data_IF_176770930032
#
_entry.id   IF_176770930032
#
_cell.length_a   1.000
_cell.length_b   1.000
_cell.length_c   1.000
_cell.angle_alpha   90.00
_cell.angle_beta   90.00
_cell.angle_gamma   90.00
#
_symmetry.space_group_name_H-M   'P 1'
#
loop_
_entity.id
_entity.type
_entity.pdbx_description
1 polymer ?
#
# COMPACT_ATOMS: atom_id res chain seq x y z
N UNK A 1 -32.31 -21.19 -9.47
CA UNK A 1 -30.78 -20.72 -9.13
C UNK A 1 -30.24 -21.26 -8.17
N UNK A 2 -30.99 -21.73 -6.98
CA UNK A 2 -30.38 -23.29 -6.17
C UNK A 2 -29.96 -24.45 -6.50
N UNK A 3 -30.56 -24.90 -7.65
CA UNK A 3 -30.21 -25.61 -8.45
C UNK A 3 -28.85 -25.73 -9.18
N UNK A 4 -28.79 -24.56 -10.19
CA UNK A 4 -27.61 -24.02 -10.68
C UNK A 4 -26.49 -23.85 -9.87
N UNK A 5 -26.55 -23.52 -8.39
CA UNK A 5 -25.28 -23.47 -7.38
C UNK A 5 -24.76 -24.79 -6.95
N UNK A 6 -25.58 -25.70 -6.73
CA UNK A 6 -25.62 -27.10 -6.30
C UNK A 6 -24.73 -28.20 -7.62
N UNK A 7 -25.25 -27.30 -9.12
CA UNK A 7 -24.49 -28.14 -10.02
C UNK A 7 -23.49 -27.27 -11.26
N UNK A 8 -23.65 -26.20 -10.17
CA UNK A 8 -22.51 -25.05 -11.55
C UNK A 8 -21.56 -25.48 -12.53
N UNK A 9 -21.23 -26.79 -12.23
CA UNK A 9 -19.89 -27.36 -13.03
C UNK A 9 -20.54 -27.57 -14.34
N UNK A 10 -21.51 -28.15 -14.24
CA UNK A 10 -22.70 -28.41 -15.70
C UNK A 10 -22.84 -27.11 -16.17
N UNK A 11 -23.47 -26.41 -15.68
CA UNK A 11 -23.57 -24.77 -16.25
C UNK A 11 -22.23 -23.62 -16.47
N UNK A 12 -20.93 -24.18 -16.31
CA UNK A 12 -19.90 -23.80 -16.66
C UNK A 12 -19.79 -23.65 -18.02
N UNK A 13 -20.10 -24.21 -19.03
CA UNK A 13 -19.94 -24.21 -20.50
C UNK A 13 -20.86 -23.27 -21.09
N UNK A 14 -21.76 -23.18 -20.24
CA UNK A 14 -22.58 -22.39 -21.01
C UNK A 14 -23.08 -20.86 -19.88
N UNK A 15 -21.82 -20.87 -19.84
CA UNK A 15 -21.55 -19.55 -18.70
C UNK A 15 -21.93 -18.09 -19.30
N UNK A 16 -21.81 -17.98 -20.60
CA UNK A 16 -21.91 -16.81 -21.19
C UNK A 16 -23.53 -15.98 -21.38
N UNK A 17 -24.16 -17.56 -21.61
CA UNK A 17 -25.58 -17.17 -21.50
C UNK A 17 -26.21 -16.94 -20.11
N UNK A 18 -25.78 -17.23 -19.10
CA UNK A 18 -26.17 -17.29 -18.01
C UNK A 18 -25.96 -16.25 -16.70
N UNK A 19 -24.62 -15.78 -17.15
CA UNK A 19 -24.23 -14.30 -16.74
C UNK A 19 -25.12 -13.16 -16.02
N UNK A 20 -26.12 -12.66 -17.38
CA UNK A 20 -26.48 -11.86 -17.70
C UNK A 20 -27.78 -11.85 -16.78
N UNK A 21 -28.52 -12.79 -17.10
CA UNK A 21 -30.25 -13.25 -15.86
C UNK A 21 -29.75 -13.26 -14.83
N UNK A 22 -28.71 -14.00 -13.82
CA UNK A 22 -28.04 -13.90 -13.01
C UNK A 22 -27.68 -12.94 -11.99
N UNK A 23 -27.18 -12.34 -12.64
CA UNK A 23 -26.53 -10.59 -12.02
C UNK A 23 -28.08 -10.07 -11.99
N UNK A 24 -28.52 -10.00 -12.89
CA UNK A 24 -30.46 -9.15 -12.99
C UNK A 24 -30.99 -9.75 -11.58
N UNK A 25 -31.19 -11.02 -11.70
CA UNK A 25 -31.68 -11.64 -10.66
C UNK A 25 -31.10 -11.30 -8.79
N UNK A 26 -30.02 -11.44 -9.09
CA UNK A 26 -29.01 -10.78 -8.05
C UNK A 26 -29.32 -9.13 -8.09
N UNK A 27 -29.65 -8.32 -8.73
CA UNK A 27 -30.24 -6.93 -8.51
C UNK A 27 -31.94 -7.27 -7.91
N UNK A 28 -32.33 -7.78 -8.87
CA UNK A 28 -33.97 -7.55 -8.09
C UNK A 28 -33.98 -8.24 -6.69
N UNK A 29 -33.21 -8.82 -6.50
CA UNK A 29 -33.20 -9.47 -4.70
C UNK A 29 -32.91 -8.34 -3.71
N UNK A 30 -31.39 -7.54 -4.37
CA UNK A 30 -31.01 -6.52 -3.75
C UNK A 30 -31.99 -5.40 -3.29
N UNK A 31 -33.07 -5.51 -4.43
CA UNK A 31 -34.03 -4.24 -4.27
C UNK A 31 -35.05 -4.45 -3.17
N UNK A 32 -35.39 -6.07 -2.80
CA UNK A 32 -36.22 -6.29 -1.73
C UNK A 32 -35.40 -6.80 -0.86
N UNK A 33 -34.30 -6.83 -0.42
CA UNK A 33 -33.52 -6.93 0.67
C UNK A 33 -33.22 -5.86 1.56
N UNK A 34 -33.95 -5.92 2.81
CA UNK A 34 -33.86 -4.43 3.79
C UNK A 34 -32.47 -4.53 4.89
N UNK A 35 -31.95 -5.36 4.91
CA UNK A 35 -30.74 -5.58 5.36
C UNK A 35 -29.38 -6.45 5.15
N UNK A 36 -27.94 -6.40 5.12
CA UNK A 36 -26.79 -6.99 5.38
C UNK A 36 -26.82 -7.81 3.83
N UNK A 37 -25.96 -8.31 3.76
CA UNK A 37 -25.04 -9.26 2.41
C UNK A 37 -25.58 -10.84 2.73
N UNK A 38 -26.94 -10.51 2.08
CA UNK A 38 -27.95 -12.17 2.25
C UNK A 38 -26.88 -13.70 1.54
N UNK A 39 -26.52 -14.49 2.74
CA UNK A 39 -25.32 -15.44 2.39
C UNK A 39 -25.66 -16.12 0.90
N UNK A 40 -27.06 -16.14 0.48
CA UNK A 40 -27.62 -16.43 -0.56
C UNK A 40 -26.84 -16.02 -1.85
N UNK A 41 -26.99 -14.49 -1.56
CA UNK A 41 -26.07 -13.96 -2.87
C UNK A 41 -24.71 -13.77 -3.04
N UNK A 42 -24.13 -14.09 -1.92
CA UNK A 42 -22.79 -14.03 -1.54
C UNK A 42 -22.68 -15.44 -2.60
N UNK A 43 -23.00 -17.09 -2.42
CA UNK A 43 -22.75 -18.32 -2.80
C UNK A 43 -23.00 -17.98 -4.30
N UNK A 44 -24.24 -16.95 -4.89
CA UNK A 44 -24.85 -16.87 -5.95
C UNK A 44 -23.55 -15.71 -6.91
N UNK A 45 -22.94 -14.80 -6.16
CA UNK A 45 -22.06 -14.12 -6.50
C UNK A 45 -20.21 -14.80 -6.79
N UNK A 46 -19.88 -15.62 -5.83
CA UNK A 46 -19.18 -17.02 -5.83
C UNK A 46 -19.09 -17.50 -7.13
N UNK A 47 -20.46 -18.18 -7.37
CA UNK A 47 -20.21 -18.97 -8.59
C UNK A 47 -19.80 -18.38 -9.73
N UNK A 48 -20.56 -17.10 -9.83
CA UNK A 48 -20.17 -15.86 -11.16
C UNK A 48 -18.91 -15.65 -11.00
N UNK A 49 -18.35 -15.61 -10.04
CA UNK A 49 -16.88 -15.19 -10.24
C UNK A 49 -15.95 -16.91 -10.42
N UNK A 50 -16.44 -17.75 -10.52
CA UNK A 50 -16.01 -19.36 -10.88
C UNK A 50 -15.79 -18.94 -12.56
N UNK A 51 -16.85 -18.42 -13.03
CA UNK A 51 -16.74 -18.61 -14.63
C UNK A 51 -16.25 -16.97 -15.44
N UNK A 52 -15.04 -16.63 -14.29
CA UNK A 52 -14.70 -15.51 -15.04
C UNK A 52 -13.50 -16.15 -16.15
N UNK A 53 -13.18 -17.23 -15.98
CA UNK A 53 -12.14 -17.91 -17.09
C UNK A 53 -12.86 -18.30 -18.63
N UNK A 54 -14.33 -18.05 -18.93
CA UNK A 54 -14.77 -18.20 -19.65
C UNK A 54 -15.54 -17.01 -19.95
N UNK A 55 -15.90 -16.26 -19.09
CA UNK A 55 -17.48 -15.58 -19.72
C UNK A 55 -17.04 -14.83 -18.63
N UNK A 56 -17.07 -13.07 -19.34
CA UNK A 56 -17.45 -11.85 -18.24
C UNK A 56 -18.49 -11.51 -19.10
N UNK A 57 -18.40 -10.25 -17.93
CA UNK A 57 -20.31 -9.33 -18.47
C UNK A 57 -20.10 -8.73 -19.47
N UNK A 58 -21.64 -8.75 -20.03
CA UNK A 58 -21.43 -7.91 -21.15
C UNK A 58 -21.34 -6.57 -21.11
N UNK A 59 -21.48 -5.66 -21.81
CA UNK A 59 -21.10 -4.17 -22.00
C UNK A 59 -22.65 -3.33 -21.80
N UNK A 60 -23.56 -4.25 -21.96
CA UNK A 60 -24.94 -4.10 -21.45
C UNK A 60 -25.21 -4.56 -20.33
N UNK A 61 -24.54 -5.20 -19.43
CA UNK A 61 -24.90 -5.85 -18.09
C UNK A 61 -24.02 -4.68 -17.44
N UNK A 62 -22.85 -3.54 -17.88
CA UNK A 62 -22.24 -2.46 -16.93
C UNK A 62 -22.85 -2.06 -15.71
N UNK A 63 -24.39 -1.60 -16.17
CA UNK A 63 -25.41 -0.54 -14.90
C UNK A 63 -25.72 -1.76 -14.14
N UNK A 64 -26.06 -2.74 -14.45
CA UNK A 64 -26.34 -4.25 -13.56
C UNK A 64 -25.17 -4.78 -12.43
N UNK A 65 -24.15 -4.98 -13.31
CA UNK A 65 -22.85 -4.99 -12.39
C UNK A 65 -22.38 -3.78 -11.36
N UNK A 66 -22.63 -2.87 -12.14
CA UNK A 66 -22.22 -1.40 -11.11
C UNK A 66 -22.71 -1.28 -9.43
N UNK A 67 -24.48 -1.69 -10.09
CA UNK A 67 -25.49 -1.72 -9.20
C UNK A 67 -25.24 -2.70 -7.98
N UNK A 68 -24.51 -4.27 -8.18
CA UNK A 68 -24.09 -5.09 -7.58
C UNK A 68 -23.11 -4.62 -6.87
N UNK A 69 -22.02 -4.14 -7.11
CA UNK A 69 -20.95 -3.36 -6.86
C UNK A 69 -21.04 -2.54 -5.41
N UNK A 70 -21.82 -1.25 -5.82
CA UNK A 70 -22.12 -0.18 -5.28
C UNK A 70 -22.99 -1.00 -3.86
N UNK A 71 -24.03 -1.87 -4.17
CA UNK A 71 -24.29 -2.47 -2.56
C UNK A 71 -23.63 -3.58 -2.54
N UNK A 72 -22.69 -4.04 -2.19
CA UNK A 72 -21.49 -4.66 -1.82
C UNK A 72 -20.46 -4.21 -1.18
N UNK A 73 -20.47 -2.85 -1.65
CA UNK A 73 -19.47 -1.59 -0.93
C UNK A 73 -20.68 -0.71 0.43
N UNK A 74 -21.91 -0.94 0.02
CA UNK A 74 -22.95 -0.28 1.44
C UNK A 74 -22.49 -1.13 2.52
N UNK A 75 -22.75 -2.85 2.14
CA UNK A 75 -23.13 -3.90 3.11
C UNK A 75 -21.89 -4.37 3.25
N UNK A 76 -20.76 -4.37 2.79
CA UNK A 76 -19.52 -4.85 3.67
C UNK A 76 -19.13 -5.30 4.56
N UNK A 77 -19.50 -3.81 5.72
CA UNK A 77 -19.66 -3.83 7.22
C UNK A 77 -20.55 -4.91 7.64
N UNK A 78 -19.41 -5.64 8.77
CA UNK A 78 -20.43 -6.68 9.32
C UNK A 78 -19.63 -6.60 11.26
N UNK A 79 -20.03 -6.95 12.09
CA UNK A 79 -19.70 -6.85 13.57
C UNK A 79 -18.42 -7.91 13.76
N UNK A 80 -18.57 -9.34 12.56
CA UNK A 80 -17.98 -10.51 12.99
C UNK A 80 -16.95 -9.48 11.91
N UNK A 81 -15.43 -9.77 12.16
CA UNK A 81 -14.10 -9.29 11.56
C UNK A 81 -13.79 -10.33 10.12
N UNK A 82 -14.79 -11.66 10.84
CA UNK A 82 -14.17 -12.55 9.76
C UNK A 82 -15.22 -12.64 8.51
N UNK A 83 -16.64 -12.36 8.47
CA UNK A 83 -17.59 -11.97 7.75
C UNK A 83 -16.94 -10.77 7.25
N UNK A 84 -16.78 -10.13 7.73
CA UNK A 84 -16.16 -8.62 7.02
C UNK A 84 -14.95 -8.84 5.93
N UNK A 85 -13.55 -9.55 6.57
CA UNK A 85 -12.31 -9.77 5.53
C UNK A 85 -13.35 -10.91 4.51
N UNK A 86 -14.21 -11.84 4.78
CA UNK A 86 -14.44 -12.54 3.55
C UNK A 86 -15.59 -12.07 2.42
N UNK A 87 -16.10 -10.87 3.17
CA UNK A 87 -16.82 -9.77 2.45
C UNK A 87 -15.81 -8.59 1.41
N UNK A 88 -14.94 -8.46 1.66
CA UNK A 88 -13.72 -7.73 1.33
C UNK A 88 -12.98 -8.57 0.45
N UNK A 89 -12.88 -10.03 0.66
CA UNK A 89 -11.80 -10.49 -0.43
C UNK A 89 -13.03 -11.02 -1.64
N UNK A 90 -14.23 -11.04 -1.63
CA UNK A 90 -15.70 -11.44 -2.68
C UNK A 90 -14.99 -10.07 -3.24
N UNK A 91 -15.21 -8.77 -2.74
CA UNK A 91 -15.37 -7.87 -3.79
C UNK A 91 -14.11 -7.25 -4.30
N UNK A 92 -12.69 -7.92 -3.66
CA UNK A 92 -11.68 -7.89 -4.61
C UNK A 92 -11.32 -8.67 -5.68
N UNK A 93 -12.21 -10.04 -5.40
CA UNK A 93 -12.12 -11.19 -6.72
C UNK A 93 -13.25 -10.46 -7.62
N UNK A 94 -13.98 -9.82 -7.33
CA UNK A 94 -14.63 -9.00 -8.30
C UNK A 94 -14.24 -8.39 -9.13
N UNK A 95 -13.71 -7.56 -8.44
CA UNK A 95 -12.86 -6.06 -9.01
C UNK A 95 -12.17 -6.58 -9.90
N UNK A 96 -11.31 -8.14 -9.62
CA UNK A 96 -9.80 -8.02 -10.21
C UNK A 96 -10.44 -9.14 -11.27
N UNK A 97 -11.94 -9.79 -10.96
CA UNK A 97 -12.41 -10.34 -12.45
C UNK A 97 -12.79 -9.43 -13.11
N UNK A 98 -13.63 -8.30 -13.07
CA UNK A 98 -14.39 -7.42 -14.11
C UNK A 98 -14.44 -5.71 -14.24
N UNK A 99 -12.78 -5.72 -13.84
CA UNK A 99 -12.07 -4.52 -13.40
C UNK A 99 -13.04 -3.35 -14.73
N UNK A 100 -12.68 -4.45 -15.88
CA UNK A 100 -12.96 -3.56 -17.39
C UNK A 100 -14.72 -3.20 -17.09
N UNK A 101 -15.43 -3.78 -16.52
CA UNK A 101 -16.69 -3.40 -16.41
C UNK A 101 -17.13 -2.47 -15.47
N UNK A 102 -16.60 -2.23 -14.60
CA UNK A 102 -16.58 -1.37 -13.09
C UNK A 102 -16.17 0.14 -13.40
N UNK A 103 -16.48 1.10 -12.57
CA UNK A 103 -16.18 2.16 -12.04
C UNK A 103 -16.18 2.19 -10.35
N UNK A 104 -15.40 2.96 -9.90
CA UNK A 104 -15.46 3.37 -8.83
C UNK A 104 -16.59 3.85 -8.03
N UNK A 105 -16.87 3.39 -6.89
CA UNK A 105 -18.30 3.96 -6.12
C UNK A 105 -18.15 5.44 -5.26
N UNK A 106 -17.26 6.15 -5.83
CA UNK A 106 -16.48 7.45 -5.49
C UNK A 106 -17.29 8.13 -4.14
N UNK A 107 -18.65 8.13 -4.19
CA UNK A 107 -19.63 8.64 -3.26
C UNK A 107 -20.20 7.60 -1.96
N UNK A 108 -19.84 6.28 -2.40
CA UNK A 108 -19.99 5.77 -1.27
C UNK A 108 -18.66 5.23 -0.01
N UNK A 109 -17.61 5.37 -1.32
CA UNK A 109 -16.10 5.32 -0.68
C UNK A 109 -15.77 6.65 0.31
N UNK A 110 -16.15 7.77 -0.75
CA UNK A 110 -15.97 9.09 0.08
C UNK A 110 -17.14 8.96 1.48
N UNK A 111 -18.24 8.84 1.62
CA UNK A 111 -18.72 8.73 2.90
C UNK A 111 -18.02 7.86 3.88
N UNK A 112 -17.55 6.29 3.48
CA UNK A 112 -17.07 5.64 4.39
C UNK A 112 -15.83 5.81 5.07
N UNK A 113 -14.87 7.08 4.84
CA UNK A 113 -14.11 7.58 4.79
C UNK A 113 -14.20 8.75 5.21
N UNK A 114 -14.95 9.46 5.02
CA UNK A 114 -15.35 10.84 5.92
C UNK A 114 -15.92 11.02 6.76
N UNK A 115 -16.58 9.78 7.16
CA UNK A 115 -17.54 9.54 8.80
C UNK A 115 -16.28 9.67 9.94
N UNK A 116 -16.43 11.04 10.81
CA UNK A 116 -15.42 11.04 12.10
C UNK A 116 -15.98 10.28 13.18
N UNK A 117 -16.35 8.86 13.53
CA UNK A 117 -16.64 8.15 14.08
C UNK A 117 -15.65 7.94 14.49
N UNK A 118 -14.64 8.06 14.91
CA UNK A 118 -13.31 7.57 15.64
C UNK A 118 -13.50 6.07 16.72
N UNK A 119 -15.05 5.32 16.69
CA UNK A 119 -14.82 4.53 17.06
C UNK A 119 -15.56 3.51 16.10
N UNK A 120 -15.41 3.49 14.70
CA UNK A 120 -16.30 3.05 14.24
C UNK A 120 -15.75 2.11 12.97
N UNK A 121 -15.08 1.37 12.74
CA UNK A 121 -14.59 0.68 11.77
C UNK A 121 -14.68 0.77 10.45
N UNK A 122 -15.64 1.98 10.06
CA UNK A 122 -15.83 2.39 8.86
C UNK A 122 -14.68 2.77 7.99
N UNK A 123 -14.07 4.07 8.78
CA UNK A 123 -12.73 4.36 8.03
C UNK A 123 -11.92 3.23 7.51
N UNK A 124 -11.51 2.32 8.49
CA UNK A 124 -10.49 1.01 7.71
C UNK A 124 -11.14 0.30 7.14
N UNK A 125 -12.52 0.03 6.56
CA UNK A 125 -13.36 -0.71 5.38
C UNK A 125 -13.18 0.40 4.40
N UNK A 126 -13.48 1.83 4.63
CA UNK A 126 -13.49 2.25 3.12
C UNK A 126 -12.13 2.62 2.79
N UNK A 127 -11.07 2.30 3.55
CA UNK A 127 -9.60 2.54 2.78
C UNK A 127 -9.17 1.41 2.35
N UNK A 128 -9.77 -0.17 3.03
CA UNK A 128 -9.76 -1.18 2.67
C UNK A 128 -9.90 -1.58 0.72
N UNK A 129 -11.47 -1.06 1.06
CA UNK A 129 -11.69 -0.48 -0.79
C UNK A 129 -10.99 0.09 -1.52
N UNK A 130 -10.77 1.37 -1.04
CA UNK A 130 -9.95 2.31 -1.85
C UNK A 130 -8.91 1.44 -2.57
N UNK A 131 -7.68 0.82 -1.21
CA UNK A 131 -6.76 -0.18 -2.05
C UNK A 131 -7.18 -1.02 -2.70
N UNK A 132 -8.36 -2.28 -2.71
CA UNK A 132 -8.18 -2.77 -3.71
C UNK A 132 -8.74 -2.24 -5.04
N UNK A 133 -9.25 -1.34 -5.06
CA UNK A 133 -9.48 -0.34 -6.04
C UNK A 133 -8.21 -0.11 -7.16
N UNK A 134 -7.39 0.68 -6.10
CA UNK A 134 -6.26 1.10 -6.63
C UNK A 134 -5.07 0.02 -6.98
N UNK A 135 -5.16 -1.09 -6.32
CA UNK A 135 -4.53 -2.33 -6.69
C UNK A 135 -4.67 -2.90 -8.59
N UNK A 136 -6.17 -2.75 -8.44
CA UNK A 136 -6.45 -2.94 -9.99
C UNK A 136 -6.16 -1.63 -10.63
N UNK A 137 -5.25 -0.58 -10.75
CA UNK A 137 -5.49 0.66 -11.07
C UNK A 137 -6.82 1.27 -11.36
N UNK A 138 -7.57 1.23 -10.97
CA UNK A 138 -8.47 1.88 -11.09
C UNK A 138 -8.86 3.14 -9.92
N UNK A 139 -8.54 4.39 -10.05
CA UNK A 139 -8.70 5.74 -9.43
C UNK A 139 -10.03 5.73 -8.80
N UNK A 140 -10.33 5.74 -6.96
CA UNK A 140 -11.07 6.05 -6.40
C UNK A 140 -12.22 7.20 -6.63
N UNK A 141 -11.95 7.91 -7.19
CA UNK A 141 -12.69 9.15 -7.86
C UNK A 141 -13.25 9.42 -9.48
N UNK A 142 -14.43 9.45 -10.01
CA UNK A 142 -14.59 9.77 -10.83
C UNK A 142 -15.51 10.96 -11.15
N UNK A 143 -14.94 11.38 -12.41
CA UNK A 143 -15.34 13.08 -12.72
C UNK A 143 -16.86 12.70 -13.29
N UNK A 144 -17.90 11.86 -12.62
CA UNK A 144 -19.28 11.75 -12.79
C UNK A 144 -20.16 12.54 -11.70
N UNK A 145 -19.40 12.31 -10.86
CA UNK A 145 -19.91 12.82 -9.34
C UNK A 145 -19.45 14.02 -8.91
N UNK A 146 -20.15 15.30 -8.60
CA UNK A 146 -20.01 16.83 -8.31
C UNK A 146 -18.70 16.38 -6.64
N UNK A 147 -18.12 15.39 -6.53
CA UNK A 147 -17.10 14.98 -5.78
C UNK A 147 -15.78 15.98 -6.32
N UNK A 148 -15.25 16.75 -6.28
CA UNK A 148 -13.86 17.06 -6.81
C UNK A 148 -12.93 16.18 -6.33
N UNK A 149 -11.67 15.56 -7.23
CA UNK A 149 -10.67 15.10 -6.68
C UNK A 149 -9.93 15.78 -4.92
N UNK A 150 -10.01 17.13 -5.18
CA UNK A 150 -8.93 17.55 -4.23
C UNK A 150 -9.87 17.64 -2.82
N UNK A 151 -11.60 17.48 -2.62
CA UNK A 151 -11.95 16.96 -2.03
C UNK A 151 -11.82 15.71 -1.21
N UNK A 152 -11.73 14.62 -1.86
CA UNK A 152 -11.42 13.39 -2.09
C UNK A 152 -9.79 13.25 -1.25
N UNK A 153 -8.98 13.78 -1.63
CA UNK A 153 -7.22 14.08 -1.19
C UNK A 153 -7.82 14.23 -0.32
N UNK A 154 -8.08 15.35 0.40
CA UNK A 154 -8.23 16.24 1.12
C UNK A 154 -8.92 15.38 2.62
N UNK A 155 -9.77 14.53 2.27
CA UNK A 155 -10.58 13.39 3.22
C UNK A 155 -9.59 12.66 3.65
N UNK A 156 -8.95 11.60 2.80
CA UNK A 156 -8.07 10.63 2.98
C UNK A 156 -6.60 10.91 3.40
N UNK A 157 -6.32 11.98 3.71
CA UNK A 157 -5.03 12.95 4.17
C UNK A 157 -5.52 13.40 5.65
N UNK A 158 -6.89 13.56 5.74
CA UNK A 158 -7.18 13.70 6.88
C UNK A 158 -7.04 12.19 7.95
N UNK A 159 -7.84 11.28 7.41
CA UNK A 159 -7.01 9.81 7.57
C UNK A 159 -5.99 9.32 8.14
N UNK A 160 -4.96 10.26 7.55
CA UNK A 160 -3.59 9.55 8.21
C UNK A 160 -3.20 10.61 9.34
N UNK A 161 -4.12 11.59 9.59
CA UNK A 161 -3.66 12.26 10.84
C UNK A 161 -4.36 11.49 12.19
N UNK A 162 -5.31 10.62 12.16
CA UNK A 162 -6.18 9.55 12.99
C UNK A 162 -4.98 9.21 14.27
N UNK A 163 -5.46 9.10 15.46
CA UNK A 163 -4.54 8.90 16.06
C UNK A 163 -4.42 7.19 16.48
N UNK A 164 -5.33 6.43 15.88
CA UNK A 164 -5.33 4.86 15.64
C UNK A 164 -5.03 4.13 14.04
N UNK A 165 -3.82 3.64 14.88
CA UNK A 165 -2.62 2.70 13.61
C UNK A 165 -3.09 2.13 12.84
N UNK A 166 -4.30 1.18 12.73
CA UNK A 166 -4.87 0.83 11.35
C UNK A 166 -5.39 1.25 10.94
N UNK A 167 -5.98 2.92 11.09
CA UNK A 167 -6.15 3.50 10.23
C UNK A 167 -5.44 4.59 9.68
N UNK A 168 -4.47 5.47 10.62
CA UNK A 168 -3.19 6.34 10.42
C UNK A 168 -2.64 5.45 8.93
N UNK A 169 -1.97 3.96 9.24
CA UNK A 169 -1.02 3.20 8.29
C UNK A 169 -1.99 2.90 7.52
N UNK A 170 -3.14 2.12 7.14
CA UNK A 170 -3.82 2.09 5.92
C UNK A 170 -4.26 3.33 4.83
N UNK A 171 -4.32 4.45 5.46
CA UNK A 171 -4.80 5.60 4.90
C UNK A 171 -3.07 5.89 4.01
N UNK A 172 -2.34 5.84 5.43
CA UNK A 172 -0.54 6.49 4.22
C UNK A 172 -0.13 5.20 3.18
N UNK A 173 -0.47 4.21 3.43
CA UNK A 173 -0.28 2.97 2.63
C UNK A 173 -1.15 3.43 1.16
N UNK A 174 -2.62 3.34 1.48
CA UNK A 174 -3.51 3.47 0.17
C UNK A 174 -3.06 5.01 -0.43
N UNK A 175 -2.83 6.29 0.44
CA UNK A 175 -2.09 7.03 -0.34
C UNK A 175 -0.51 6.85 -0.99
N UNK A 176 -0.07 6.01 -0.91
CA UNK A 176 1.20 5.42 -1.93
C UNK A 176 0.88 5.11 -2.56
N UNK A 177 -0.19 4.13 -2.46
CA UNK A 177 -0.71 3.43 -3.85
C UNK A 177 -1.70 4.25 -4.59
N UNK A 178 -2.35 5.44 -4.60
CA UNK A 178 -2.59 6.32 -5.16
C UNK A 178 -1.60 7.13 -5.81
N UNK A 179 -0.86 7.77 -5.76
CA UNK A 179 0.40 8.51 -5.87
C UNK A 179 1.09 7.79 -7.02
N UNK A 180 1.25 6.27 -6.96
CA UNK A 180 1.54 5.43 -8.20
C UNK A 180 0.92 5.36 -9.14
N UNK A 181 -0.64 4.60 -9.03
CA UNK A 181 -1.13 4.50 -9.70
C UNK A 181 -1.99 5.74 -10.70
N UNK A 182 -1.64 7.27 -10.12
CA UNK A 182 -1.91 8.16 -11.05
C UNK A 182 -0.56 8.39 -11.61
N UNK A 183 0.85 8.26 -11.42
CA UNK A 183 2.09 7.60 -11.65
C UNK A 183 1.96 7.16 -13.49
N UNK A 184 1.36 5.89 -12.78
CA UNK A 184 1.40 5.18 -14.40
C UNK A 184 0.24 5.81 -15.11
N UNK A 185 -0.84 6.42 -14.69
CA UNK A 185 -1.64 7.30 -16.34
C UNK A 185 -1.27 8.68 -16.07
N UNK A 186 -0.20 8.77 -15.74
CA UNK A 186 0.10 10.55 -16.44
C UNK A 186 -0.45 11.78 -16.10
N UNK A 187 -0.96 11.52 -14.54
CA UNK A 187 -1.82 12.05 -13.97
C UNK A 187 -0.89 13.26 -12.86
N UNK A 188 -1.09 14.51 -12.72
CA UNK A 188 -0.21 14.91 -11.68
C UNK A 188 -0.47 15.07 -10.53
N UNK A 189 0.59 14.51 -9.52
CA UNK A 189 0.41 14.12 -8.48
C UNK A 189 1.10 15.20 -7.70
N UNK A 190 1.42 16.64 -8.20
CA UNK A 190 1.88 17.92 -7.14
C UNK A 190 1.14 18.53 -6.33
N UNK A 191 -0.22 18.71 -6.50
CA UNK A 191 -0.80 19.09 -5.18
C UNK A 191 -1.06 18.00 -4.03
N UNK A 192 -1.33 16.94 -4.49
CA UNK A 192 -1.11 15.85 -3.35
C UNK A 192 0.11 16.00 -2.62
N UNK A 193 1.05 15.99 -3.36
CA UNK A 193 2.70 15.99 -2.68
C UNK A 193 2.95 17.21 -1.78
N UNK A 194 2.12 18.36 -2.01
CA UNK A 194 2.37 19.67 -1.28
C UNK A 194 0.94 19.67 0.00
N UNK A 195 0.10 19.02 -0.13
CA UNK A 195 -0.89 18.49 1.07
C UNK A 195 -0.35 17.56 1.68
N UNK A 196 0.40 16.52 1.02
CA UNK A 196 1.50 15.70 1.83
C UNK A 196 2.51 15.98 2.74
N UNK A 197 3.49 16.95 2.03
CA UNK A 197 4.24 17.98 2.94
C UNK A 197 4.20 18.42 4.36
N UNK A 198 2.94 18.76 4.51
CA UNK A 198 2.18 19.18 5.52
C UNK A 198 2.08 17.84 6.79
N UNK A 199 1.53 16.79 6.44
CA UNK A 199 0.73 16.24 7.31
C UNK A 199 1.74 15.00 7.08
N UNK A 200 3.10 14.61 6.55
CA UNK A 200 4.27 13.20 6.81
C UNK A 200 4.52 13.80 7.77
N UNK A 201 3.81 12.46 8.56
CA UNK A 201 4.84 12.13 10.01
C UNK A 201 5.48 10.46 9.51
N UNK A 202 6.77 10.89 10.02
CA UNK A 202 7.95 9.97 10.11
C UNK A 202 7.36 8.21 9.63
N UNK A 203 6.75 8.05 10.36
CA UNK A 203 5.64 6.73 10.44
C UNK A 203 5.37 6.19 8.40
N UNK A 204 4.26 7.79 8.32
CA UNK A 204 3.26 7.16 7.36
C UNK A 204 4.59 7.36 5.87
N UNK A 205 5.57 7.90 5.95
CA UNK A 205 6.71 7.77 5.00
C UNK A 205 6.62 6.34 4.45
N UNK A 206 6.99 5.68 5.26
CA UNK A 206 7.43 4.18 5.51
C UNK A 206 6.39 3.39 4.39
N UNK A 207 4.59 4.07 4.78
CA UNK A 207 4.35 2.77 4.05
C UNK A 207 3.60 3.29 2.35
N UNK A 208 3.97 5.00 2.55
CA UNK A 208 3.84 5.51 1.49
C UNK A 208 4.80 5.18 0.27
N UNK A 209 6.23 5.18 0.64
CA UNK A 209 7.50 4.63 -0.20
C UNK A 209 7.74 3.41 -0.73
N UNK A 210 7.12 2.70 0.26
CA UNK A 210 6.99 1.05 -0.43
C UNK A 210 6.02 1.00 -1.66
N UNK A 211 4.85 1.88 -1.87
CA UNK A 211 4.29 1.97 -3.65
C UNK A 211 4.69 3.41 -4.22
N UNK A 212 5.57 4.20 -3.91
CA UNK A 212 5.87 5.39 -4.18
C UNK A 212 7.61 5.97 -3.58
N UNK A 213 8.40 5.44 -4.07
CA UNK A 213 9.95 5.38 -3.55
C UNK A 213 10.21 7.15 -3.68
N UNK A 214 9.31 7.58 -4.99
CA UNK A 214 9.98 9.13 -5.11
C UNK A 214 9.62 10.44 -4.02
N UNK A 215 8.61 9.89 -3.04
CA UNK A 215 8.07 10.31 -1.90
C UNK A 215 9.18 11.05 -1.27
N UNK A 216 10.14 10.55 -1.19
CA UNK A 216 11.33 10.66 -0.30
C UNK A 216 12.53 11.36 -1.15
N UNK A 217 12.17 12.61 -1.30
CA UNK A 217 12.75 13.56 -2.00
C UNK A 217 13.93 14.31 -1.00
N UNK A 218 14.76 14.75 -1.66
CA UNK A 218 15.56 15.55 -1.19
C UNK A 218 15.20 16.79 0.60
N UNK A 219 14.09 17.30 0.51
CA UNK A 219 13.42 18.14 1.51
C UNK A 219 13.35 16.41 2.89
N UNK A 220 12.58 15.40 2.42
CA UNK A 220 11.98 14.71 3.33
C UNK A 220 13.30 13.56 3.82
N UNK A 221 13.99 13.85 2.85
CA UNK A 221 15.59 13.22 3.40
C UNK A 221 16.44 13.85 4.51
N UNK A 222 16.58 15.00 3.88
CA UNK A 222 17.29 16.14 5.45
C UNK A 222 16.40 16.08 6.31
N UNK A 223 14.78 16.07 6.64
CA UNK A 223 14.06 16.24 8.06
C UNK A 223 14.50 14.66 8.58
N UNK A 224 14.70 13.48 7.66
CA UNK A 224 14.74 12.09 7.71
C UNK A 224 16.18 11.87 8.80
N UNK A 225 17.16 12.55 8.40
CA UNK A 225 18.41 12.37 8.99
C UNK A 225 18.48 13.37 10.42
N UNK A 226 18.08 14.50 10.30
CA UNK A 226 17.93 15.30 11.16
C UNK A 226 16.75 15.09 12.66
N UNK A 227 15.83 14.33 11.90
CA UNK A 227 15.24 13.51 13.25
C UNK A 227 16.11 12.28 13.58
N UNK A 228 17.04 11.66 13.40
CA UNK A 228 17.53 10.11 13.49
C UNK A 228 18.32 10.14 14.86
N UNK A 229 19.08 11.24 15.30
CA UNK A 229 19.32 11.61 16.85
C UNK A 229 18.29 10.91 17.72
N UNK A 230 17.24 11.91 17.51
CA UNK A 230 16.55 11.46 18.35
C UNK A 230 15.23 10.27 18.49
N UNK A 231 15.43 9.63 17.94
CA UNK A 231 14.56 8.59 17.84
C UNK A 231 15.05 6.99 18.26
N UNK A 232 14.33 6.53 18.95
CA UNK A 232 14.65 5.54 19.82
C UNK A 232 13.87 3.96 19.08
N UNK A 233 14.39 2.70 19.63
CA UNK A 233 13.73 1.28 19.13
C UNK A 233 13.14 1.38 17.89
N UNK A 234 12.17 1.05 17.58
CA UNK A 234 11.35 0.71 16.35
C UNK A 234 11.60 1.49 15.24
N UNK A 235 11.20 3.09 16.16
CA UNK A 235 11.00 4.54 15.32
C UNK A 235 12.38 4.71 14.33
N UNK A 236 13.39 3.99 15.02
CA UNK A 236 15.01 4.59 14.62
C UNK A 236 15.32 3.28 13.71
N UNK A 237 15.07 2.03 13.41
CA UNK A 237 14.74 0.91 12.28
C UNK A 237 14.58 1.80 12.08
N UNK A 238 12.74 1.74 11.64
CA UNK A 238 12.08 2.37 10.63
C UNK A 238 12.64 3.27 9.73
N UNK A 239 12.96 4.09 11.31
CA UNK A 239 14.25 5.06 10.06
C UNK A 239 15.22 5.45 9.17
N UNK A 240 15.86 4.14 9.35
CA UNK A 240 16.79 3.92 8.37
C UNK A 240 16.67 2.64 6.92
N UNK A 241 15.30 2.09 7.49
CA UNK A 241 14.62 1.80 5.91
C UNK A 241 14.36 2.21 4.77
N UNK A 242 13.74 3.50 5.71
CA UNK A 242 13.18 4.68 4.47
C UNK A 242 14.36 4.75 4.07
N UNK A 243 15.21 5.51 4.86
CA UNK A 243 16.57 6.43 3.68
C UNK A 243 17.11 5.04 3.14
N UNK A 244 17.27 3.85 3.04
CA UNK A 244 18.25 2.58 2.20
C UNK A 244 17.38 2.71 0.78
N UNK A 245 16.31 3.20 0.29
CA UNK A 245 15.83 2.74 -0.73
C UNK A 245 15.85 4.18 -1.63
N UNK A 246 16.34 5.70 -1.26
CA UNK A 246 16.91 6.81 -1.80
C UNK A 246 18.17 6.96 -1.65
N UNK A 247 18.99 6.24 -1.05
CA UNK A 247 20.30 6.77 -0.06
C UNK A 247 21.02 6.85 -1.37
N UNK A 248 21.31 6.42 -2.35
CA UNK A 248 21.95 6.52 -3.37
C UNK A 248 22.17 7.81 -4.13
N UNK A 249 21.15 8.16 -4.44
CA UNK A 249 20.55 9.56 -5.14
C UNK A 249 20.81 10.68 -4.43
N UNK A 250 21.05 10.81 -3.18
CA UNK A 250 21.08 11.75 -2.01
C UNK A 250 23.19 12.24 -2.22
N UNK A 251 22.74 13.95 -2.63
CA UNK A 251 24.18 14.32 -2.24
C UNK A 251 24.41 14.11 -0.53
N UNK A 252 26.12 14.02 -0.73
CA UNK A 252 26.50 14.11 0.79
C UNK A 252 26.46 13.04 1.42
N UNK A 253 25.44 11.84 1.06
CA UNK A 253 24.55 11.29 1.82
C UNK A 253 25.44 10.76 3.61
N UNK A 254 26.60 9.86 3.13
CA UNK A 254 27.83 9.69 4.35
C UNK A 254 27.76 10.74 5.17
N UNK A 255 28.28 12.23 4.76
CA UNK A 255 28.60 13.12 5.70
C UNK A 255 27.50 13.53 6.83
N UNK A 256 26.32 13.16 5.96
CA UNK A 256 25.06 13.85 6.64
C UNK A 256 24.44 13.07 7.84
N UNK A 257 25.21 11.95 7.25
CA UNK A 257 24.29 10.74 8.18
C UNK A 257 25.48 10.59 9.05
N UNK A 258 26.57 10.77 9.01
CA UNK A 258 27.81 10.69 10.08
C UNK A 258 27.43 11.85 10.97
N UNK A 259 27.61 12.90 10.56
CA UNK A 259 26.78 14.02 11.51
C UNK A 259 25.82 13.54 12.49
N UNK A 260 24.73 12.72 11.87
CA UNK A 260 22.95 12.06 12.66
C UNK A 260 23.64 10.98 13.32
N UNK A 261 25.25 10.83 13.88
CA UNK A 261 25.26 9.60 14.34
C UNK A 261 25.41 8.24 13.97
N UNK A 262 25.52 7.84 12.74
CA UNK A 262 25.22 6.17 12.06
C UNK A 262 26.07 5.55 12.72
N UNK A 263 27.47 5.92 12.91
CA UNK A 263 28.36 5.39 13.44
C UNK A 263 28.42 4.81 14.91
N UNK A 264 27.67 5.65 15.56
CA UNK A 264 27.51 4.95 16.97
C UNK A 264 26.32 4.00 17.02
N UNK A 265 25.21 4.53 15.94
CA UNK A 265 24.21 3.02 15.39
C UNK A 265 25.11 1.71 15.09
N UNK A 266 26.38 2.00 14.36
CA UNK A 266 27.12 0.33 14.23
C UNK A 266 27.51 -0.07 15.56
N UNK A 267 28.07 0.29 16.54
CA UNK A 267 28.58 -0.27 17.36
C UNK A 267 27.44 -0.58 18.73
N UNK A 268 25.90 -0.24 18.28
CA UNK A 268 24.55 -0.18 19.12
C UNK A 268 24.30 -1.85 19.35
N UNK A 269 24.01 -2.10 20.68
CA UNK A 269 24.10 -3.58 21.10
C UNK A 269 22.81 -4.15 20.75
N UNK A 270 21.82 -2.77 19.98
CA UNK A 270 20.59 -3.38 19.08
C UNK A 270 21.25 -3.93 17.98
N UNK A 271 21.28 -5.13 18.01
CA UNK A 271 21.21 -5.87 16.54
C UNK A 271 20.18 -5.47 15.71
N UNK A 272 19.11 -5.38 15.96
CA UNK A 272 18.16 -5.56 14.46
C UNK A 272 18.14 -3.84 13.93
N UNK A 273 18.81 -2.70 14.90
CA UNK A 273 19.08 -1.64 14.31
C UNK A 273 20.37 -1.51 13.65
N UNK A 274 21.17 -2.15 14.09
CA UNK A 274 22.62 -2.21 13.62
C UNK A 274 22.50 -3.34 12.36
N UNK A 275 21.56 -3.97 12.01
CA UNK A 275 21.48 -5.02 10.59
C UNK A 275 20.93 -3.89 9.51
N UNK A 276 20.05 -3.04 9.95
CA UNK A 276 19.41 -2.18 8.95
C UNK A 276 20.49 -0.85 8.61
N UNK A 277 21.24 -0.61 9.83
CA UNK A 277 22.78 0.30 9.47
C UNK A 277 23.46 -0.08 8.86
N UNK A 278 24.14 -1.35 8.59
CA UNK A 278 24.68 -1.99 7.59
C UNK A 278 24.36 -1.99 6.33
N UNK A 279 23.13 -2.46 6.28
CA UNK A 279 22.42 -2.27 5.04
C UNK A 279 22.74 -0.79 3.99
N UNK A 280 22.17 -0.13 5.01
CA UNK A 280 22.20 1.77 4.83
C UNK A 280 23.70 2.21 4.11
N UNK A 281 24.47 1.29 4.88
CA UNK A 281 26.07 1.73 4.85
C UNK A 281 26.95 1.37 3.19
N UNK A 282 26.07 -0.08 3.21
CA UNK A 282 26.46 -1.60 1.89
C UNK A 282 25.94 -0.43 0.70
N UNK A 283 24.63 -0.41 0.37
CA UNK A 283 24.66 0.13 -0.42
C UNK A 283 25.37 1.90 -0.75
N UNK A 284 25.84 1.99 0.22
CA UNK A 284 26.20 3.63 -0.16
C UNK A 284 28.07 3.85 -0.53
N UNK A 285 28.47 2.65 0.00
CA UNK A 285 29.74 2.01 -0.22
C UNK A 285 30.48 2.03 -1.70
N UNK A 286 29.77 2.41 -2.88
CA UNK A 286 30.48 2.92 -4.14
C UNK A 286 30.38 4.36 -4.03
N UNK A 287 30.06 5.21 -3.56
CA UNK A 287 30.21 6.57 -3.24
C UNK A 287 31.00 7.25 -1.95
N UNK A 288 32.21 6.27 -1.23
CA UNK A 288 32.31 6.77 -0.34
C UNK A 288 33.88 6.91 -1.04
N UNK A 289 34.45 8.28 -0.15
CA UNK A 289 35.94 7.95 -0.61
C UNK A 289 36.89 7.02 0.36
N UNK A 290 38.15 6.86 -0.34
CA UNK A 290 39.02 6.07 0.80
C UNK A 290 38.99 6.10 2.15
N UNK A 291 39.18 7.46 2.56
CA UNK A 291 39.24 7.93 4.25
C UNK A 291 38.31 7.35 4.53
N UNK A 292 36.92 8.01 3.77
CA UNK A 292 35.24 7.48 4.76
C UNK A 292 35.27 5.85 4.43
N UNK A 293 35.86 4.84 3.99
CA UNK A 293 35.89 3.63 3.84
C UNK A 293 37.14 2.73 5.10
N UNK A 294 38.14 3.99 5.02
CA UNK A 294 38.93 3.62 6.58
C UNK A 294 38.57 3.69 7.62
N UNK A 295 37.50 4.97 7.65
CA UNK A 295 37.27 5.02 9.25
C UNK A 295 36.12 3.64 9.23
N UNK A 296 34.89 3.84 8.18
CA UNK A 296 34.39 2.61 8.66
C UNK A 296 34.70 1.38 8.94
N UNK A 297 35.72 0.85 8.37
CA UNK A 297 36.75 -0.35 8.79
C UNK A 297 36.84 -0.24 10.13
N UNK A 298 37.29 0.69 10.64
CA UNK A 298 37.96 0.88 12.02
C UNK A 298 36.74 0.49 13.27
N UNK A 299 35.33 1.17 12.60
CA UNK A 299 34.24 1.13 13.37
C UNK A 299 33.27 -0.19 13.35
N UNK A 300 33.83 -1.08 12.32
CA UNK A 300 33.20 -2.32 11.99
C UNK A 300 33.25 -3.27 13.15
N UNK A 301 32.47 -4.41 13.46
CA UNK A 301 32.70 -4.94 14.40
C UNK A 301 31.85 -6.42 13.85
N UNK A 302 32.48 -7.68 14.56
CA UNK A 302 31.85 -9.05 13.59
C UNK A 302 31.18 -9.53 14.84
N UNK A 303 30.54 -8.78 15.87
CA UNK A 303 29.52 -9.36 17.01
C UNK A 303 28.46 -9.26 16.55
N UNK A 304 27.74 -10.06 17.09
CA UNK A 304 25.85 -9.76 17.29
C UNK A 304 25.62 -11.29 16.35
N UNK A 305 24.38 -11.00 15.87
CA UNK A 305 23.37 -11.92 15.05
C UNK A 305 23.81 -12.61 13.85
N UNK A 306 23.31 -13.66 13.58
CA UNK A 306 23.95 -14.02 11.91
C UNK A 306 23.46 -13.04 11.16
N UNK A 307 22.74 -12.32 10.68
CA UNK A 307 22.39 -10.96 9.49
C UNK A 307 23.26 -9.62 10.21
N UNK A 308 23.45 -9.04 11.36
CA UNK A 308 24.49 -8.20 11.29
C UNK A 308 26.03 -8.77 11.07
N UNK A 309 26.55 -9.95 11.31
CA UNK A 309 27.71 -10.75 10.76
C UNK A 309 27.82 -10.94 9.21
N UNK A 310 26.67 -11.49 8.83
CA UNK A 310 26.40 -11.39 7.07
C UNK A 310 26.90 -10.13 6.38
N UNK A 311 26.05 -8.70 7.12
CA UNK A 311 26.33 -7.55 6.66
C UNK A 311 27.57 -6.67 6.70
N UNK A 312 28.14 -7.32 7.78
CA UNK A 312 29.79 -6.73 8.37
C UNK A 312 30.72 -7.56 7.08
N UNK A 313 30.62 -9.08 6.47
CA UNK A 313 31.28 -9.38 6.35
C UNK A 313 31.08 -8.84 4.12
N UNK A 314 30.11 -8.82 4.19
CA UNK A 314 29.25 -8.11 2.98
C UNK A 314 30.36 -6.90 2.47
N UNK A 315 30.00 -5.78 3.16
CA UNK A 315 30.82 -5.15 3.73
C UNK A 315 32.44 -5.49 3.59
N UNK A 316 33.19 -6.25 3.86
CA UNK A 316 34.52 -6.07 4.51
C UNK A 316 34.60 -6.93 2.51
N UNK A 317 34.26 -8.11 2.25
CA UNK A 317 34.24 -8.22 0.58
C UNK A 317 34.45 -7.33 -0.30
N UNK A 318 33.09 -5.98 0.04
CA UNK A 318 32.99 -5.46 -1.18
C UNK A 318 34.66 -4.59 -1.26
N UNK A 319 34.63 -3.99 0.17
CA UNK A 319 36.37 -3.49 0.79
C UNK A 319 37.70 -3.78 -0.16
N UNK A 320 37.42 -5.45 0.39
CA UNK A 320 38.50 -6.15 -0.63
C UNK A 320 38.62 -5.76 -1.94
N UNK A 321 37.67 -6.81 -2.68
CA UNK A 321 37.60 -6.55 -4.02
C UNK A 321 37.39 -4.67 -4.32
N UNK A 322 37.51 -3.66 -4.20
CA UNK A 322 37.24 -2.41 -4.36
C UNK A 322 38.91 -2.21 -4.29
N UNK A 323 39.83 -2.72 -2.86
CA UNK A 323 41.10 -2.35 -3.01
C UNK A 323 42.53 -3.09 -3.84
N UNK A 324 41.16 -3.97 -3.75
CA UNK A 324 42.44 -5.30 -4.88
C UNK A 324 42.43 -5.00 -6.81
N UNK A 325 41.15 -4.39 -7.14
CA UNK A 325 41.00 -3.65 -8.73
C UNK A 325 42.31 -2.17 -8.67
N UNK A 326 42.18 -1.30 -7.61
CA UNK A 326 42.91 -0.22 -7.43
C UNK A 326 44.32 -0.92 -7.42
N UNK A 327 44.82 -2.18 -6.97
CA UNK A 327 46.70 -2.62 -7.01
C UNK A 327 46.55 -3.30 -8.44
N UNK A 328 45.78 -3.79 -9.19
CA UNK A 328 45.49 -3.97 -10.59
C UNK A 328 45.33 -3.52 -11.66
N UNK A 329 45.30 -1.98 -11.34
CA UNK A 329 45.07 -1.00 -12.74
C UNK A 329 46.50 0.46 -12.34
#
# INVERSE_FOLDING_TARGET
MRLIIHTHTIFKSYARYWLTPIIHMCNQMIEKSSEDLNTFLIDTIVILLSWNSIAIPSELDRTAVQRLLEYLFLNCTHKNTFVMKTNLDLIKKLIESWNERIYAPTLIIYKLIFDQDIKSKHNTIGLSLIGILLANNILPYNEINDLTEDKFNETLLKNMTNSFRNIYAAAAEVVGMLLNVKKLKGQSNERLLEQLSFILKWHSGQTIQKHYPEIVDKTVMNKLIFGLKKLYGDFKMECLKVMIANVTEFDSAYLKLKAAGVLDILIHKDFSIRSVALRLLHKLLPKLTHEQLFKIAQTLSLDGSNECQYWTLEIYKWMYDYITQQITN
#
